data_IF_881113497542
#
_entry.id   IF_881113497542
#
_cell.length_a   1.000
_cell.length_b   1.000
_cell.length_c   1.000
_cell.angle_alpha   90.00
_cell.angle_beta   90.00
_cell.angle_gamma   90.00
#
_symmetry.space_group_name_H-M   'P 1'
#
loop_
_entity.id
_entity.type
_entity.pdbx_description
1 polymer ?
#
# COMPACT_ATOMS: atom_id res chain seq x y z
N UNK A 1 -14.27 23.76 -1.49
CA UNK A 1 -12.97 23.26 -2.09
C UNK A 1 -12.19 22.22 -1.87
N UNK A 2 -12.78 21.38 -3.14
CA UNK A 2 -12.23 19.72 -3.03
C UNK A 2 -10.76 20.13 -3.04
N UNK A 3 -9.92 19.60 -1.88
CA UNK A 3 -8.52 19.85 -1.49
C UNK A 3 -8.16 19.28 -2.76
N UNK A 4 -7.10 19.72 -4.07
CA UNK A 4 -6.53 19.00 -5.30
C UNK A 4 -5.56 18.05 -4.63
N UNK A 5 -5.61 17.00 -4.00
CA UNK A 5 -4.92 16.19 -3.19
C UNK A 5 -4.04 15.67 -4.18
N UNK A 6 -2.63 16.97 -3.94
CA UNK A 6 -1.51 16.62 -4.03
C UNK A 6 -0.75 14.69 -4.36
N UNK A 7 -1.38 14.60 -3.37
CA UNK A 7 -0.62 13.27 -3.09
C UNK A 7 -1.40 12.37 -4.33
N UNK A 8 -2.23 12.45 -4.62
CA UNK A 8 -2.85 11.77 -5.72
C UNK A 8 -2.23 12.06 -6.95
N UNK A 9 -2.20 12.90 -7.39
CA UNK A 9 -1.50 13.72 -8.03
C UNK A 9 0.37 12.91 -8.79
N UNK A 10 0.65 12.56 -7.64
CA UNK A 10 2.29 12.05 -7.46
C UNK A 10 1.72 10.55 -7.72
N UNK A 11 0.86 9.84 -7.22
CA UNK A 11 0.30 8.22 -8.05
C UNK A 11 0.01 8.38 -9.09
N UNK A 12 -0.97 9.06 -9.77
CA UNK A 12 -1.46 9.19 -11.35
C UNK A 12 -0.25 9.43 -12.26
N UNK A 13 0.72 10.57 -12.07
CA UNK A 13 2.03 11.01 -12.52
C UNK A 13 2.66 10.28 -12.84
N UNK A 14 3.31 9.81 -12.01
CA UNK A 14 4.46 8.95 -11.67
C UNK A 14 3.90 7.42 -11.75
N UNK A 15 3.43 6.83 -12.83
CA UNK A 15 2.63 5.14 -12.42
C UNK A 15 3.64 4.39 -12.66
N UNK A 16 3.71 2.96 -11.98
CA UNK A 16 5.09 1.88 -12.41
C UNK A 16 4.58 1.72 -13.68
N UNK A 17 5.59 1.79 -14.86
CA UNK A 17 5.87 1.49 -15.86
C UNK A 17 6.96 0.73 -16.72
N UNK A 18 7.53 0.10 -15.29
CA UNK A 18 8.47 -1.34 -14.99
C UNK A 18 10.31 -0.42 -14.92
N UNK A 19 10.91 0.24 -15.73
CA UNK A 19 12.14 0.67 -15.70
C UNK A 19 12.27 1.74 -14.23
N UNK A 20 10.96 2.38 -14.48
CA UNK A 20 10.60 3.53 -13.23
C UNK A 20 10.65 3.35 -11.95
N UNK A 21 10.94 1.67 -11.27
CA UNK A 21 10.73 1.02 -10.38
C UNK A 21 11.03 1.63 -8.76
N UNK A 22 12.45 2.02 -8.93
CA UNK A 22 13.11 3.13 -7.87
C UNK A 22 12.43 4.32 -7.83
N UNK A 23 12.46 4.92 -8.82
CA UNK A 23 11.73 6.37 -8.67
C UNK A 23 9.94 6.36 -7.82
N UNK A 24 9.07 5.00 -8.74
CA UNK A 24 8.14 5.26 -8.57
C UNK A 24 8.33 4.64 -6.58
N UNK A 25 8.57 3.63 -6.44
CA UNK A 25 8.75 3.29 -5.07
C UNK A 25 8.98 4.20 -3.99
N UNK A 26 9.89 5.31 -4.21
CA UNK A 26 10.25 6.64 -3.39
C UNK A 26 9.14 7.35 -2.97
N UNK A 27 8.34 7.74 -4.39
CA UNK A 27 6.82 8.18 -4.48
C UNK A 27 6.08 7.54 -3.70
N UNK A 28 5.83 6.30 -3.90
CA UNK A 28 4.66 5.97 -2.81
C UNK A 28 5.14 5.56 -1.53
N UNK A 29 6.27 5.87 -1.16
CA UNK A 29 6.87 5.78 0.36
C UNK A 29 6.61 7.65 0.54
N UNK A 30 6.27 8.42 -0.23
CA UNK A 30 6.31 10.02 0.15
C UNK A 30 4.18 9.63 0.66
N UNK A 31 3.84 9.27 -0.21
CA UNK A 31 2.45 9.08 -0.05
C UNK A 31 1.82 8.54 1.13
N UNK A 32 2.08 7.20 1.15
CA UNK A 32 2.21 6.14 2.46
C UNK A 32 2.52 6.98 3.87
N UNK A 33 3.82 7.98 3.87
CA UNK A 33 4.53 8.38 4.98
C UNK A 33 3.12 9.33 5.39
N UNK A 34 2.89 10.30 4.16
CA UNK A 34 1.54 11.38 4.70
C UNK A 34 0.43 10.77 5.01
N UNK A 35 -0.05 9.80 4.14
CA UNK A 35 -1.52 8.89 4.93
C UNK A 35 -1.06 8.25 6.36
N UNK A 36 -0.20 8.19 6.85
CA UNK A 36 0.26 7.44 8.34
C UNK A 36 0.63 6.13 7.94
N UNK A 37 0.52 5.67 6.70
CA UNK A 37 0.57 3.98 6.70
C UNK A 37 1.95 3.34 6.32
N UNK A 38 3.00 4.31 6.40
CA UNK A 38 4.59 3.51 6.42
C UNK A 38 5.02 2.76 6.84
N UNK A 39 4.11 2.03 8.38
CA UNK A 39 4.60 1.45 8.97
C UNK A 39 4.31 -0.24 8.45
N UNK A 40 3.28 -0.19 7.40
CA UNK A 40 2.66 -1.84 7.14
C UNK A 40 4.13 -2.29 6.53
N UNK A 41 4.64 -1.25 5.59
CA UNK A 41 6.35 -1.34 5.04
C UNK A 41 7.40 -2.49 5.92
N UNK A 42 7.31 -2.55 7.12
CA UNK A 42 8.22 -2.57 7.85
C UNK A 42 7.58 -3.24 8.95
N UNK A 43 6.27 -3.72 9.48
CA UNK A 43 5.83 -4.25 10.04
C UNK A 43 4.69 -5.25 9.71
N UNK A 44 5.15 -6.41 10.58
CA UNK A 44 4.71 -7.47 10.04
C UNK A 44 2.98 -7.65 10.57
N UNK A 45 2.04 -8.26 9.53
CA UNK A 45 0.66 -8.24 9.88
C UNK A 45 0.56 -8.79 11.38
N UNK A 46 -0.27 -8.33 12.78
CA UNK A 46 -0.96 -8.54 13.93
C UNK A 46 -1.26 -10.39 13.23
N UNK A 47 -1.23 -11.65 14.12
CA UNK A 47 -2.06 -12.51 13.82
C UNK A 47 -3.55 -11.76 14.44
N UNK A 48 -4.40 -12.68 13.05
CA UNK A 48 -5.77 -12.70 13.85
C UNK A 48 -5.76 -13.30 15.12
N UNK A 49 -6.65 -12.52 15.79
CA UNK A 49 -6.94 -13.05 17.47
C UNK A 49 -7.51 -14.79 17.30
N UNK A 50 -6.93 -15.05 18.38
CA UNK A 50 -7.53 -15.93 19.29
C UNK A 50 -8.19 -15.52 20.24
N UNK A 51 -9.14 -16.31 20.77
CA UNK A 51 -10.47 -16.15 21.35
C UNK A 51 -10.62 -15.80 23.10
N UNK A 52 -8.99 -14.96 23.32
CA UNK A 52 -8.64 -14.29 24.87
C UNK A 52 -7.94 -12.75 24.49
N UNK A 53 -8.32 -12.43 23.37
CA UNK A 53 -7.71 -11.21 23.08
C UNK A 53 -8.42 -9.56 23.56
N UNK A 54 -7.33 -8.57 23.87
CA UNK A 54 -8.00 -7.26 24.65
C UNK A 54 -8.80 -6.93 23.50
N UNK A 55 -9.52 -5.67 23.58
CA UNK A 55 -10.18 -4.87 23.18
C UNK A 55 -9.25 -3.66 22.33
N UNK A 56 -8.19 -3.37 22.83
CA UNK A 56 -6.89 -2.58 22.49
C UNK A 56 -6.21 -3.07 21.06
N UNK A 57 -5.48 -4.93 21.37
CA UNK A 57 -5.60 -5.27 20.63
C UNK A 57 -6.29 -5.83 19.21
N UNK A 58 -8.02 -6.05 19.58
CA UNK A 58 -8.51 -5.96 18.09
C UNK A 58 -8.61 -5.06 17.64
N UNK A 59 -8.64 -3.75 18.36
CA UNK A 59 -8.41 -2.33 17.23
C UNK A 59 -7.30 -2.02 16.69
N UNK A 60 -5.91 -2.58 17.44
CA UNK A 60 -4.46 -2.62 16.44
C UNK A 60 -4.73 -3.33 15.56
N UNK A 61 -5.13 -4.38 15.28
CA UNK A 61 -5.78 -5.23 14.08
C UNK A 61 -6.71 -4.76 13.25
N UNK A 62 -8.00 -4.40 13.92
CA UNK A 62 -8.67 -3.41 12.60
C UNK A 62 -8.06 -2.54 11.84
N UNK A 63 -6.91 -1.55 12.63
CA UNK A 63 -6.05 -0.46 12.27
C UNK A 63 -5.33 -0.58 11.51
N UNK A 64 -4.82 -2.21 11.55
CA UNK A 64 -4.25 -2.51 10.11
C UNK A 64 -4.44 -3.00 9.37
N UNK A 65 -5.77 -3.82 9.54
CA UNK A 65 -6.45 -3.89 8.05
C UNK A 65 -6.66 -3.20 7.15
N UNK A 66 -7.25 -1.90 7.56
CA UNK A 66 -7.96 -1.15 7.20
C UNK A 66 -6.66 -0.07 6.25
N UNK A 67 -5.58 0.00 7.11
CA UNK A 67 -4.15 0.60 6.71
C UNK A 67 -3.67 -0.02 5.42
N UNK A 68 -3.55 -1.69 5.17
CA UNK A 68 -3.44 -2.72 4.29
C UNK A 68 -4.19 -2.04 3.02
N UNK A 69 -5.24 -2.59 3.58
CA UNK A 69 -6.44 -1.98 2.26
C UNK A 69 -6.50 -0.57 0.97
N UNK A 70 -5.85 0.35 2.21
CA UNK A 70 -6.09 1.58 1.72
C UNK A 70 -4.60 1.75 1.33
N UNK A 71 -3.47 0.96 1.86
CA UNK A 71 -2.07 1.29 1.36
C UNK A 71 -2.09 0.19 -0.45
N UNK A 72 -3.11 -0.96 -0.70
CA UNK A 72 -3.19 -1.44 -1.83
C UNK A 72 -3.73 -0.69 -2.92
N UNK A 73 -5.10 0.03 -2.33
CA UNK A 73 -6.04 1.20 -3.34
C UNK A 73 -4.60 1.72 -3.97
N UNK A 74 -3.42 2.46 -2.91
CA UNK A 74 -2.56 3.98 -4.13
C UNK A 74 -1.47 2.67 -4.24
N UNK A 75 -1.49 1.83 -4.12
CA UNK A 75 -0.24 0.61 -4.97
C UNK A 75 -1.08 0.70 -6.47
N UNK A 76 -2.41 -0.23 -6.94
CA UNK A 76 -3.21 -0.73 -7.41
C UNK A 76 -3.61 1.14 -8.65
N UNK A 77 -3.48 2.19 -7.70
CA UNK A 77 -3.84 3.45 -8.55
C UNK A 77 -2.79 3.96 -9.21
N UNK A 78 -1.21 4.10 -8.84
CA UNK A 78 -0.32 3.94 -8.85
C UNK A 78 0.31 3.33 -10.05
N UNK A 79 -0.43 2.38 -10.73
CA UNK A 79 0.00 1.14 -11.69
C UNK A 79 -0.14 2.14 -12.71
N UNK A 80 0.57 1.30 -14.40
CA UNK A 80 -0.28 0.98 -15.93
C UNK A 80 -1.16 0.11 -15.52
N UNK A 81 -1.87 0.27 -16.15
CA UNK A 81 -3.34 -0.83 -16.13
C UNK A 81 -2.74 -1.98 -16.53
N UNK A 82 -1.78 -2.03 -17.20
CA UNK A 82 -1.43 -3.82 -17.24
C UNK A 82 -0.53 -4.53 -16.10
N UNK A 83 0.22 -3.51 -15.06
CA UNK A 83 0.59 -4.03 -14.03
C UNK A 83 -0.88 -4.00 -12.72
N UNK A 84 -1.20 -3.38 -12.67
CA UNK A 84 -2.73 -3.24 -12.05
C UNK A 84 -3.36 -4.46 -12.49
N UNK A 85 -3.66 -4.66 -13.59
CA UNK A 85 -4.96 -6.01 -13.78
C UNK A 85 -4.16 -6.99 -12.94
N UNK A 86 -2.86 -7.34 -13.45
CA UNK A 86 -1.83 -8.45 -12.92
C UNK A 86 -1.82 -8.46 -11.10
N UNK A 87 -1.93 -7.43 -10.61
CA UNK A 87 -1.78 -7.17 -9.11
C UNK A 87 -3.55 -7.08 -8.44
N UNK A 88 -4.25 -7.11 -8.79
CA UNK A 88 -5.49 -6.38 -8.60
C UNK A 88 -6.01 -8.09 -7.47
N UNK A 89 -5.52 -8.88 -7.83
CA UNK A 89 -6.11 -10.20 -6.54
C UNK A 89 -5.14 -10.93 -5.87
N UNK A 90 -3.83 -9.82 -5.77
CA UNK A 90 -2.73 -9.84 -4.22
C UNK A 90 -3.94 -9.34 -3.19
N UNK A 91 -3.74 -10.13 -2.01
CA UNK A 91 -4.50 -9.40 -0.48
C UNK A 91 -3.69 -8.49 0.47
N UNK A 92 -2.67 -8.59 -0.46
CA UNK A 92 -1.32 -8.10 0.91
C UNK A 92 -0.43 -7.12 0.45
N UNK A 93 -0.41 -6.04 0.79
CA UNK A 93 0.86 -4.75 0.60
C UNK A 93 1.98 -5.81 0.29
N UNK A 94 2.82 -6.37 1.34
CA UNK A 94 4.12 -7.11 1.73
C UNK A 94 3.92 -8.03 0.34
N UNK A 95 2.66 -8.81 -0.50
CA UNK A 95 2.75 -9.88 -1.39
C UNK A 95 3.24 -8.80 -2.85
N UNK A 96 2.49 -8.08 -2.82
CA UNK A 96 2.89 -6.77 -3.90
C UNK A 96 3.81 -6.43 -4.53
N UNK A 97 4.67 -5.74 -3.31
CA UNK A 97 5.61 -4.86 -3.26
C UNK A 97 7.00 -6.29 -3.24
N UNK A 98 6.87 -7.37 -2.56
CA UNK A 98 7.68 -8.67 -3.01
C UNK A 98 7.41 -8.77 -4.33
N UNK A 99 6.59 -9.35 -5.27
CA UNK A 99 6.41 -9.57 -6.64
C UNK A 99 6.81 -8.65 -7.70
N UNK A 100 6.44 -7.19 -6.86
CA UNK A 100 7.30 -6.07 -8.05
C UNK A 100 8.93 -6.16 -7.96
N UNK A 101 9.16 -6.63 -7.00
CA UNK A 101 10.70 -6.06 -6.48
C UNK A 101 11.41 -7.71 -7.70
N UNK A 102 10.77 -8.30 -7.87
CA UNK A 102 11.11 -9.81 -8.90
C UNK A 102 10.94 -9.27 -9.73
N UNK A 103 10.05 -8.77 -10.17
CA UNK A 103 9.71 -7.89 -11.82
C UNK A 103 10.90 -7.06 -12.16
N UNK A 104 11.42 -6.16 -11.66
CA UNK A 104 12.24 -4.93 -11.45
C UNK A 104 13.63 -4.79 -10.88
#
# INVERSE_FOLDING_TARGET
MIAFNSLTAILTQNKLEGPNYVDWKQNLDIVLTAEQYKFLLDEVCPEKSRDDVTDDEQKAYHKWIKADEMARCYILASMSNVLQHQHQSIESVYDILENLKEMF
#
